data_IF_436787879323
#
_entry.id   IF_436787879323
#
_cell.length_a   1.000
_cell.length_b   1.000
_cell.length_c   1.000
_cell.angle_alpha   90.00
_cell.angle_beta   90.00
_cell.angle_gamma   90.00
#
_symmetry.space_group_name_H-M   'P 1'
#
loop_
_entity.id
_entity.type
_entity.pdbx_description
1 polymer ?
#
# COMPACT_ATOMS: atom_id res chain seq x y z
N UNK A 1 -17.86 -25.21 -7.27
CA UNK A 1 -17.26 -26.15 -8.38
C UNK A 1 -16.95 -24.92 -9.36
N UNK A 2 -15.56 -23.71 -8.98
CA UNK A 2 -15.03 -22.95 -9.59
C UNK A 2 -14.03 -23.28 -10.83
N UNK A 3 -14.25 -23.31 -12.05
CA UNK A 3 -13.29 -23.48 -12.93
C UNK A 3 -12.33 -22.28 -12.93
N UNK A 4 -11.21 -22.49 -12.93
CA UNK A 4 -10.00 -21.70 -13.39
C UNK A 4 -9.66 -21.53 -14.88
N UNK A 5 -9.80 -20.57 -15.84
CA UNK A 5 -9.52 -20.61 -16.93
C UNK A 5 -8.00 -20.10 -16.94
N UNK A 6 -7.06 -20.79 -17.87
CA UNK A 6 -5.72 -20.02 -18.18
C UNK A 6 -4.57 -20.96 -17.76
N UNK A 7 -4.53 -21.86 -18.93
CA UNK A 7 -3.24 -22.27 -19.09
C UNK A 7 -3.26 -23.64 -20.25
N UNK A 8 -3.24 -22.71 -21.84
CA UNK A 8 -3.88 -24.13 -23.05
C UNK A 8 -2.59 -24.85 -23.06
N UNK A 9 -2.35 -25.79 -23.22
CA UNK A 9 -1.71 -26.72 -24.01
C UNK A 9 -0.74 -26.98 -24.61
N UNK A 10 0.76 -27.50 -24.38
CA UNK A 10 1.63 -27.89 -24.80
C UNK A 10 2.64 -28.27 -23.81
N UNK A 11 2.70 -28.23 -22.33
CA UNK A 11 3.63 -28.85 -21.08
C UNK A 11 3.03 -30.19 -20.75
N UNK A 12 1.58 -30.55 -20.82
CA UNK A 12 1.15 -31.84 -20.06
C UNK A 12 1.31 -32.74 -20.42
N UNK A 13 2.03 -32.91 -21.50
CA UNK A 13 2.59 -34.75 -21.84
C UNK A 13 3.36 -35.22 -21.47
N UNK A 14 5.09 -33.96 -21.50
CA UNK A 14 6.34 -34.39 -21.07
C UNK A 14 7.03 -34.30 -19.80
N UNK A 15 5.96 -33.86 -18.77
CA UNK A 15 6.00 -33.78 -17.50
C UNK A 15 5.92 -34.98 -16.93
N UNK A 16 4.34 -35.75 -17.42
CA UNK A 16 4.17 -36.91 -16.42
C UNK A 16 5.22 -38.27 -16.72
N UNK A 17 6.05 -38.24 -17.51
CA UNK A 17 6.62 -39.48 -17.31
C UNK A 17 8.19 -39.07 -16.75
N UNK A 18 9.07 -37.66 -16.63
CA UNK A 18 10.06 -37.53 -16.61
C UNK A 18 9.55 -37.39 -15.12
N UNK A 19 8.79 -37.25 -14.05
CA UNK A 19 8.19 -37.29 -12.90
C UNK A 19 9.04 -38.39 -11.77
N UNK A 20 8.19 -39.94 -13.44
CA UNK A 20 8.19 -41.71 -12.72
C UNK A 20 9.22 -41.79 -12.62
N UNK A 21 10.33 -41.87 -12.93
CA UNK A 21 11.83 -42.37 -12.97
C UNK A 21 12.52 -41.29 -12.10
N UNK A 22 12.44 -40.64 -11.77
CA UNK A 22 13.57 -39.51 -11.01
C UNK A 22 12.63 -39.96 -9.12
N UNK A 23 11.35 -40.20 -9.13
CA UNK A 23 10.85 -40.51 -7.65
C UNK A 23 11.59 -41.95 -7.14
N UNK A 24 12.02 -42.31 -7.63
CA UNK A 24 12.77 -43.81 -7.64
C UNK A 24 13.93 -43.75 -6.77
N UNK A 25 15.01 -42.85 -7.05
CA UNK A 25 16.24 -42.79 -6.15
C UNK A 25 16.29 -41.58 -5.02
N UNK A 26 15.70 -41.08 -5.00
CA UNK A 26 15.28 -40.17 -3.72
C UNK A 26 15.11 -40.51 -2.13
N UNK A 27 15.07 -41.96 -1.38
CA UNK A 27 15.54 -42.23 -0.13
C UNK A 27 16.37 -42.00 0.59
N UNK A 28 17.33 -41.25 0.45
CA UNK A 28 18.52 -41.39 1.05
C UNK A 28 19.43 -39.94 1.73
N UNK A 29 18.63 -39.19 1.61
CA UNK A 29 18.99 -38.04 2.25
C UNK A 29 18.37 -36.80 2.84
N UNK A 30 16.73 -37.48 3.42
CA UNK A 30 16.01 -36.93 4.14
C UNK A 30 16.52 -37.15 6.13
N UNK A 31 16.70 -36.48 6.78
CA UNK A 31 16.76 -36.32 8.82
C UNK A 31 15.53 -37.00 9.07
N UNK A 32 15.94 -38.19 9.68
CA UNK A 32 14.83 -38.44 10.60
C UNK A 32 13.69 -37.85 11.48
N UNK A 33 13.70 -36.80 11.70
CA UNK A 33 12.60 -35.71 11.65
C UNK A 33 11.11 -36.02 11.04
N UNK A 34 11.02 -36.24 9.63
CA UNK A 34 10.30 -36.35 9.02
C UNK A 34 9.21 -37.50 8.50
N UNK A 35 9.64 -38.81 9.09
CA UNK A 35 9.59 -40.01 9.06
C UNK A 35 8.26 -40.56 9.13
N UNK A 36 7.43 -39.80 9.64
CA UNK A 36 5.89 -40.09 9.46
C UNK A 36 4.70 -39.24 8.52
N UNK A 37 5.18 -38.13 7.35
CA UNK A 37 4.91 -37.35 6.96
C UNK A 37 4.53 -38.00 5.32
N UNK A 38 3.17 -37.80 4.54
CA UNK A 38 3.61 -38.32 2.95
C UNK A 38 4.92 -37.53 2.54
N UNK A 39 4.96 -38.08 1.61
CA UNK A 39 6.26 -36.90 0.66
C UNK A 39 5.53 -35.47 0.43
N UNK A 40 4.74 -35.13 -0.14
CA UNK A 40 3.91 -33.90 -0.03
C UNK A 40 3.99 -33.13 0.60
N UNK A 41 3.22 -33.28 2.09
CA UNK A 41 3.04 -33.41 3.11
C UNK A 41 5.00 -32.78 3.59
N UNK A 42 5.89 -33.58 3.62
CA UNK A 42 6.61 -33.16 3.58
C UNK A 42 7.80 -31.90 2.85
N UNK A 43 7.52 -32.24 1.59
CA UNK A 43 7.87 -31.14 0.34
C UNK A 43 7.34 -29.30 1.21
N UNK A 44 5.55 -29.53 1.51
CA UNK A 44 5.41 -28.27 1.35
C UNK A 44 5.61 -27.81 2.79
N UNK A 45 5.52 -28.45 3.77
CA UNK A 45 6.23 -28.07 5.20
C UNK A 45 7.83 -27.35 5.44
N UNK A 46 8.59 -28.19 4.53
CA UNK A 46 9.99 -27.45 3.95
C UNK A 46 10.19 -25.78 3.51
N UNK A 47 9.29 -26.07 2.16
CA UNK A 47 9.12 -24.90 1.90
C UNK A 47 8.69 -23.76 2.61
N UNK A 48 7.30 -24.30 3.75
CA UNK A 48 6.67 -22.98 4.37
C UNK A 48 8.03 -22.34 5.57
N UNK A 49 8.88 -23.18 5.66
CA UNK A 49 9.96 -23.17 6.90
C UNK A 49 11.15 -22.45 6.60
N UNK A 50 11.24 -22.87 5.32
CA UNK A 50 12.07 -21.59 3.96
C UNK A 50 11.57 -20.41 4.26
N UNK A 51 10.55 -20.03 3.47
CA UNK A 51 9.67 -19.06 3.42
C UNK A 51 9.59 -18.08 4.96
N UNK A 52 9.37 -18.71 5.91
CA UNK A 52 9.00 -18.42 7.34
C UNK A 52 10.42 -17.32 7.75
N UNK A 53 11.57 -18.50 7.45
CA UNK A 53 13.11 -18.55 7.53
C UNK A 53 13.71 -16.84 7.04
N UNK A 54 13.25 -17.07 5.53
CA UNK A 54 13.50 -16.22 4.61
C UNK A 54 12.69 -14.18 5.37
N UNK A 55 11.50 -14.46 5.51
CA UNK A 55 10.46 -12.90 6.34
C UNK A 55 11.42 -12.64 7.21
N UNK A 56 11.77 -13.96 8.62
CA UNK A 56 12.75 -13.37 9.41
C UNK A 56 13.70 -12.54 9.32
N UNK A 57 14.60 -12.90 8.27
CA UNK A 57 15.81 -12.96 7.92
C UNK A 57 15.86 -11.35 7.14
N UNK A 58 14.63 -11.03 6.18
CA UNK A 58 14.30 -10.22 5.59
C UNK A 58 13.96 -8.80 6.84
N UNK A 59 13.10 -9.39 7.48
CA UNK A 59 13.07 -7.68 8.90
C UNK A 59 14.06 -7.77 9.49
N UNK A 60 14.88 -8.63 9.94
CA UNK A 60 16.28 -8.84 10.57
C UNK A 60 16.99 -7.45 10.16
N UNK A 61 17.15 -8.19 9.20
CA UNK A 61 18.38 -7.54 7.74
C UNK A 61 17.60 -5.93 7.58
N UNK A 62 16.52 -5.30 7.49
CA UNK A 62 15.83 -4.08 7.64
C UNK A 62 16.11 -3.52 8.65
N UNK A 63 16.22 -4.14 9.77
CA UNK A 63 15.93 -3.60 11.50
C UNK A 63 17.64 -3.22 11.39
N UNK A 64 18.46 -4.07 10.97
CA UNK A 64 19.86 -3.75 11.47
C UNK A 64 20.31 -2.97 10.63
N UNK A 65 19.34 -2.21 9.30
CA UNK A 65 19.82 -1.23 8.56
C UNK A 65 19.84 -0.60 8.93
N UNK A 66 18.26 -0.23 9.52
CA UNK A 66 17.66 0.71 9.94
C UNK A 66 17.91 1.46 11.55
N UNK A 67 18.67 0.69 12.14
CA UNK A 67 20.00 0.56 13.50
C UNK A 67 20.88 1.42 13.50
N UNK A 68 21.71 1.14 11.95
CA UNK A 68 22.73 1.72 11.66
C UNK A 68 22.46 2.84 10.90
N UNK A 69 22.08 3.30 10.36
CA UNK A 69 21.29 4.09 9.45
C UNK A 69 21.22 5.18 10.50
N UNK A 70 20.30 5.20 11.40
CA UNK A 70 20.20 6.20 12.68
C UNK A 70 21.78 6.48 13.80
N UNK A 71 22.21 5.37 13.46
CA UNK A 71 23.73 5.94 14.08
C UNK A 71 24.63 6.76 13.08
N UNK A 72 24.39 6.38 11.40
CA UNK A 72 25.42 7.15 10.72
C UNK A 72 24.78 8.23 9.66
N UNK A 73 23.25 8.35 9.66
CA UNK A 73 23.18 9.44 9.16
C UNK A 73 22.49 10.39 9.88
N UNK A 74 22.22 11.65 9.74
CA UNK A 74 20.75 13.05 9.85
C UNK A 74 20.07 12.82 10.52
N UNK A 75 18.97 12.95 10.75
CA UNK A 75 17.91 12.69 11.04
C UNK A 75 17.18 12.94 10.33
N UNK A 76 17.08 14.08 9.33
CA UNK A 76 16.54 14.27 7.58
C UNK A 76 16.77 13.37 7.02
N UNK A 77 18.23 12.72 6.54
CA UNK A 77 18.33 11.58 5.81
C UNK A 77 17.92 10.24 5.78
N UNK A 78 17.97 10.09 7.32
CA UNK A 78 17.22 8.84 8.04
C UNK A 78 15.95 8.65 7.09
N UNK A 79 15.10 9.69 7.77
CA UNK A 79 13.77 10.30 7.40
C UNK A 79 13.09 9.69 6.10
N UNK A 80 14.08 10.29 4.90
CA UNK A 80 13.08 10.59 3.85
C UNK A 80 13.94 9.40 2.77
N UNK A 81 15.23 9.34 3.08
CA UNK A 81 15.81 7.72 2.52
C UNK A 81 16.20 6.28 3.01
N UNK A 82 16.72 6.51 3.96
CA UNK A 82 17.15 5.15 4.63
C UNK A 82 15.97 4.08 5.27
N UNK A 83 15.41 4.99 5.54
CA UNK A 83 13.87 4.27 6.43
C UNK A 83 12.59 3.95 5.59
N UNK A 84 12.83 4.94 4.13
CA UNK A 84 12.03 4.51 3.00
C UNK A 84 12.40 3.02 2.43
N UNK A 85 13.76 3.38 1.71
CA UNK A 85 14.40 2.30 1.00
C UNK A 85 14.53 1.01 1.60
N UNK A 86 14.69 0.95 3.32
CA UNK A 86 14.61 0.06 3.97
C UNK A 86 12.53 -0.62 4.22
N UNK A 87 12.02 -0.04 4.12
CA UNK A 87 10.56 -0.02 4.82
C UNK A 87 10.44 -0.58 2.72
N UNK A 88 10.31 -0.26 2.05
CA UNK A 88 9.61 -1.05 0.55
C UNK A 88 10.51 -2.01 0.06
N UNK A 89 12.13 -2.47 0.57
CA UNK A 89 12.47 -3.33 0.44
C UNK A 89 11.92 -4.67 0.81
N UNK A 90 11.74 -4.40 2.50
CA UNK A 90 10.68 -5.24 3.20
C UNK A 90 9.95 -5.60 2.96
N UNK A 91 8.94 -4.42 2.20
CA UNK A 91 7.44 -4.59 1.52
C UNK A 91 8.03 -5.85 0.25
N UNK A 92 8.52 -5.53 -0.34
CA UNK A 92 8.73 -6.04 -2.03
C UNK A 92 9.42 -7.67 -1.43
N UNK A 93 10.12 -7.98 -1.02
CA UNK A 93 10.81 -9.23 -0.96
C UNK A 93 9.88 -9.82 0.03
N UNK A 94 9.00 -9.51 0.92
CA UNK A 94 7.87 -10.33 1.95
C UNK A 94 6.38 -10.38 0.67
N UNK A 95 6.43 -9.73 -0.16
CA UNK A 95 5.34 -10.12 -1.15
C UNK A 95 5.37 -10.71 -1.90
N UNK A 96 6.98 -10.98 -3.05
CA UNK A 96 7.30 -11.90 -3.66
C UNK A 96 7.32 -13.11 -3.44
N UNK A 97 7.84 -13.14 -1.94
CA UNK A 97 7.97 -14.58 -1.44
C UNK A 97 6.61 -15.46 -1.02
N UNK A 98 5.73 -14.69 -0.32
CA UNK A 98 4.52 -14.71 -0.21
C UNK A 98 3.50 -15.01 -1.51
N UNK A 99 4.10 -14.43 -2.69
CA UNK A 99 3.25 -14.55 -4.34
C UNK A 99 3.36 -15.89 -4.49
N UNK A 100 5.03 -16.59 -4.42
CA UNK A 100 5.39 -17.65 -4.95
C UNK A 100 4.47 -18.69 -4.07
N UNK A 101 4.66 -18.61 -3.04
CA UNK A 101 3.96 -19.53 -1.85
C UNK A 101 2.08 -19.93 -2.42
N UNK A 102 1.51 -18.32 -3.10
CA UNK A 102 0.63 -18.31 -3.62
C UNK A 102 -0.17 -19.14 -4.95
N UNK A 103 0.88 -18.83 -6.10
CA UNK A 103 1.04 -18.97 -7.19
C UNK A 103 1.48 -20.57 -7.61
N UNK A 104 2.68 -20.75 -6.75
CA UNK A 104 3.12 -22.68 -7.24
C UNK A 104 2.32 -23.32 -5.90
N UNK A 105 2.23 -22.15 -4.62
CA UNK A 105 1.61 -23.82 -3.46
C UNK A 105 0.55 -24.91 -3.63
N UNK A 106 -0.86 -24.37 -4.47
CA UNK A 106 -1.37 -25.22 -4.93
C UNK A 106 -1.16 -26.27 -5.96
N UNK A 107 0.31 -26.12 -6.58
CA UNK A 107 0.54 -27.19 -7.72
C UNK A 107 1.02 -28.87 -7.13
N UNK A 108 1.81 -28.16 -5.74
CA UNK A 108 2.27 -29.24 -5.03
C UNK A 108 1.05 -30.12 -3.85
N UNK A 109 -0.15 -29.72 -4.38
CA UNK A 109 -1.27 -29.83 -3.36
C UNK A 109 -1.07 -29.28 -1.77
N UNK A 110 -0.92 -27.96 -1.52
CA UNK A 110 -0.19 -27.07 -0.58
C UNK A 110 -0.27 -26.00 -0.37
N UNK A 111 -0.59 -25.43 0.85
CA UNK A 111 -1.28 -24.10 0.95
C UNK A 111 -2.53 -23.50 1.04
N UNK A 112 -3.52 -23.96 1.24
CA UNK A 112 -4.41 -23.31 0.91
C UNK A 112 -4.83 -21.73 1.15
N UNK A 113 -5.73 -21.20 0.68
CA UNK A 113 -6.04 -19.68 0.69
C UNK A 113 -6.10 -18.89 2.20
N UNK A 114 -6.81 -19.84 3.26
CA UNK A 114 -6.36 -19.27 4.48
C UNK A 114 -5.04 -18.77 5.18
N UNK A 115 -4.41 -20.00 4.92
CA UNK A 115 -2.93 -20.08 4.87
C UNK A 115 -1.89 -19.17 4.42
N UNK A 116 -2.04 -18.61 3.44
CA UNK A 116 -1.75 -17.39 2.62
C UNK A 116 -2.09 -16.34 3.06
N UNK A 117 -3.46 -15.95 3.49
CA UNK A 117 -4.01 -15.05 4.11
C UNK A 117 -3.88 -14.57 5.07
N UNK A 118 -3.47 -15.83 6.15
CA UNK A 118 -2.91 -15.35 7.31
C UNK A 118 -1.53 -15.04 7.67
N UNK A 119 -0.59 -15.47 6.67
CA UNK A 119 0.64 -14.94 6.19
C UNK A 119 0.57 -13.76 5.87
N UNK A 120 -0.21 -13.33 5.05
CA UNK A 120 -0.03 -12.05 4.31
C UNK A 120 -0.39 -10.84 5.95
N UNK A 121 -1.95 -11.26 6.60
CA UNK A 121 -2.17 -10.79 7.67
C UNK A 121 -0.75 -10.38 9.18
N UNK A 122 0.05 -11.26 9.53
CA UNK A 122 0.94 -11.36 10.29
C UNK A 122 1.68 -10.71 9.35
N UNK A 123 1.99 -10.79 8.17
CA UNK A 123 3.35 -9.77 7.24
C UNK A 123 2.97 -8.38 7.35
N UNK A 124 2.10 -7.99 7.40
CA UNK A 124 1.59 -6.88 7.11
C UNK A 124 1.56 -5.97 8.86
N UNK A 125 1.32 -7.10 9.76
CA UNK A 125 1.34 -6.35 11.11
C UNK A 125 2.79 -6.36 11.55
N UNK A 126 3.84 -6.73 11.29
CA UNK A 126 5.01 -7.20 11.16
C UNK A 126 5.55 -6.06 10.24
N UNK A 127 5.19 -5.39 9.31
CA UNK A 127 5.68 -4.26 8.57
C UNK A 127 4.91 -3.54 9.13
N UNK A 128 3.84 -2.95 9.72
CA UNK A 128 3.54 -1.90 10.28
C UNK A 128 3.82 -1.89 11.91
N UNK A 129 4.36 -2.78 11.98
CA UNK A 129 4.92 -2.62 13.85
C UNK A 129 6.72 -1.84 13.09
N UNK A 130 7.60 -2.09 12.01
CA UNK A 130 8.91 -2.89 11.93
C UNK A 130 9.40 -1.46 11.06
N UNK A 131 8.06 -0.86 10.50
CA UNK A 131 8.54 -0.14 9.34
C UNK A 131 9.12 1.70 9.69
N UNK A 132 9.31 1.63 11.25
CA UNK A 132 9.16 3.28 12.03
C UNK A 132 9.07 4.09 11.70
N UNK A 133 7.70 4.25 10.47
CA UNK A 133 6.73 5.07 10.17
C UNK A 133 7.17 5.29 8.50
N UNK A 134 7.46 4.20 7.59
CA UNK A 134 7.82 4.27 6.54
C UNK A 134 6.88 4.83 6.05
N UNK A 135 6.52 5.61 4.65
CA UNK A 135 5.41 5.63 3.54
C UNK A 135 5.78 4.16 3.09
N UNK A 136 6.35 3.84 2.01
CA UNK A 136 6.97 2.50 1.73
C UNK A 136 6.09 2.53 0.74
N UNK A 137 5.19 3.06 0.25
CA UNK A 137 4.11 3.34 -1.05
C UNK A 137 4.36 4.50 -1.56
N UNK A 138 4.22 4.87 -2.65
CA UNK A 138 3.85 6.31 -3.25
C UNK A 138 2.56 7.14 -3.25
N UNK A 139 1.74 6.34 -3.21
CA UNK A 139 0.49 7.17 -2.41
C UNK A 139 0.38 7.52 -1.66
N UNK A 140 0.81 7.19 -0.74
CA UNK A 140 1.64 7.62 1.00
C UNK A 140 2.13 8.62 0.89
N UNK A 141 3.62 8.89 0.41
CA UNK A 141 4.30 9.48 0.59
C UNK A 141 4.02 11.03 -0.41
N UNK A 142 2.96 10.74 -1.60
CA UNK A 142 2.09 11.67 -1.86
C UNK A 142 1.23 12.50 -0.95
N UNK A 143 0.11 11.60 -0.73
CA UNK A 143 -0.76 12.03 0.81
C UNK A 143 0.03 12.64 2.08
N UNK A 144 1.36 12.71 2.24
CA UNK A 144 1.67 13.38 3.39
C UNK A 144 2.58 14.75 2.72
N UNK A 145 2.05 14.76 1.53
CA UNK A 145 2.76 16.21 0.65
C UNK A 145 1.73 16.72 0.86
N UNK A 146 0.95 16.54 0.24
CA UNK A 146 -0.79 16.76 0.02
C UNK A 146 -1.60 17.57 1.13
N UNK A 147 -1.00 17.23 2.45
CA UNK A 147 -1.49 17.23 4.04
C UNK A 147 -0.64 18.36 4.54
N UNK A 148 0.50 18.71 3.93
CA UNK A 148 2.00 19.62 4.39
C UNK A 148 2.48 19.22 5.66
N UNK A 149 2.81 17.98 5.58
CA UNK A 149 3.61 17.02 6.65
C UNK A 149 4.88 16.44 5.64
N UNK A 150 5.06 17.21 4.61
CA UNK A 150 6.08 16.66 3.86
C UNK A 150 6.21 17.34 2.68
N UNK A 151 7.92 18.00 2.60
CA UNK A 151 8.18 19.19 1.64
C UNK A 151 8.55 18.23 0.61
N UNK A 152 8.50 19.16 -0.63
CA UNK A 152 8.40 18.52 -2.03
C UNK A 152 10.01 17.30 -2.50
N UNK A 153 11.05 18.00 -1.89
CA UNK A 153 12.55 17.43 -1.72
C UNK A 153 12.21 16.52 -1.10
N UNK A 154 11.69 16.12 -0.11
CA UNK A 154 11.32 14.90 0.77
C UNK A 154 11.23 14.02 0.31
N UNK A 155 9.19 14.26 0.11
CA UNK A 155 8.70 13.20 -1.12
C UNK A 155 9.41 13.09 -2.39
N UNK A 156 10.03 13.61 -3.18
CA UNK A 156 10.68 13.13 -4.29
C UNK A 156 12.05 12.50 -3.79
N UNK A 157 12.42 12.63 -2.91
CA UNK A 157 13.76 11.72 -1.88
C UNK A 157 13.18 10.37 -1.64
N UNK A 158 11.84 10.17 -0.77
CA UNK A 158 11.38 9.01 -0.35
C UNK A 158 10.60 8.34 -1.60
N UNK A 159 10.18 8.97 -2.57
CA UNK A 159 9.57 8.19 -4.06
C UNK A 159 10.99 7.05 -4.46
N UNK A 160 12.33 8.00 -4.45
CA UNK A 160 13.12 7.45 -5.43
C UNK A 160 13.63 6.16 -4.31
N UNK A 161 13.77 6.86 -3.12
CA UNK A 161 14.27 5.77 -2.40
C UNK A 161 13.11 4.59 -2.04
N UNK A 162 12.11 4.59 -2.14
CA UNK A 162 11.02 3.47 -2.33
C UNK A 162 11.17 2.71 -3.57
N UNK A 163 11.42 3.53 -4.74
CA UNK A 163 11.81 3.13 -6.14
C UNK A 163 12.92 2.27 -6.27
N UNK A 164 14.89 2.61 -5.37
CA UNK A 164 15.40 1.89 -5.25
C UNK A 164 15.33 0.70 -4.03
N UNK A 165 14.27 0.92 -3.05
CA UNK A 165 14.07 -0.38 -1.92
C UNK A 165 13.14 -1.41 -2.67
N UNK A 166 12.53 -1.04 -3.64
CA UNK A 166 11.55 -1.89 -4.22
C UNK A 166 12.08 -2.69 -5.47
N UNK A 167 13.13 -2.23 -6.49
CA UNK A 167 13.91 -2.39 -7.12
C UNK A 167 15.03 -3.61 -6.58
N UNK A 168 15.44 -3.02 -5.76
CA UNK A 168 16.46 -3.85 -4.86
C UNK A 168 15.93 -4.98 -4.18
N UNK A 169 14.88 -5.29 -3.37
CA UNK A 169 14.39 -6.43 -2.72
C UNK A 169 13.95 -7.34 -4.00
N UNK A 170 12.99 -6.80 -5.30
CA UNK A 170 13.12 -7.32 -6.37
C UNK A 170 13.97 -8.30 -6.74
N UNK A 171 15.58 -7.55 -6.93
CA UNK A 171 16.93 -8.61 -7.49
C UNK A 171 17.29 -9.31 -6.85
N UNK A 172 17.18 -8.97 -5.21
CA UNK A 172 17.81 -9.85 -3.86
C UNK A 172 16.98 -11.14 -4.17
N UNK A 173 15.30 -10.98 -4.44
CA UNK A 173 14.58 -12.24 -3.69
C UNK A 173 14.83 -13.13 -5.25
N UNK A 174 14.80 -12.38 -6.25
CA UNK A 174 15.55 -13.75 -7.40
C UNK A 174 16.26 -14.18 -7.27
N UNK A 175 17.48 -13.54 -7.22
CA UNK A 175 18.81 -14.00 -6.47
C UNK A 175 18.72 -15.11 -4.96
N UNK A 176 17.86 -15.32 -4.60
CA UNK A 176 17.20 -16.15 -3.30
C UNK A 176 16.33 -17.37 -3.69
N UNK A 177 15.70 -17.03 -4.98
CA UNK A 177 15.11 -18.11 -5.83
C UNK A 177 16.16 -19.02 -6.37
N UNK A 178 16.91 -18.28 -7.55
CA UNK A 178 18.25 -19.07 -7.65
C UNK A 178 19.13 -19.93 -6.98
N UNK A 179 18.92 -20.16 -5.82
CA UNK A 179 19.58 -20.69 -5.46
C UNK A 179 18.68 -21.88 -4.58
N UNK A 180 17.52 -22.28 -5.19
CA UNK A 180 16.54 -23.47 -4.97
C UNK A 180 16.22 -24.40 -3.88
N UNK A 181 16.40 -23.68 -2.77
CA UNK A 181 16.22 -24.04 -1.16
C UNK A 181 15.38 -25.32 -1.48
N UNK A 182 14.17 -25.02 -2.12
CA UNK A 182 13.03 -25.71 -2.38
C UNK A 182 12.87 -25.96 -3.92
N UNK A 183 11.53 -27.32 -4.25
CA UNK A 183 11.06 -27.40 -4.90
C UNK A 183 10.21 -26.36 -5.72
N UNK A 184 9.83 -25.57 -4.45
CA UNK A 184 9.18 -24.13 -5.38
C UNK A 184 9.92 -23.21 -5.59
N UNK A 185 10.98 -22.97 -4.96
CA UNK A 185 12.32 -22.02 -5.41
C UNK A 185 12.68 -22.53 -6.72
N UNK A 186 13.19 -23.37 -7.02
CA UNK A 186 13.64 -24.30 -8.18
C UNK A 186 11.85 -24.04 -9.52
N UNK A 187 11.01 -24.05 -9.14
CA UNK A 187 10.09 -23.79 -10.27
C UNK A 187 9.73 -22.45 -9.98
N UNK A 188 9.85 -21.61 -9.45
CA UNK A 188 9.69 -19.96 -9.23
C UNK A 188 11.12 -19.24 -10.34
N UNK A 189 12.04 -19.65 -9.78
CA UNK A 189 13.30 -19.50 -10.83
C UNK A 189 13.35 -19.75 -12.21
N UNK A 190 12.67 -21.08 -12.48
CA UNK A 190 12.76 -21.68 -13.95
C UNK A 190 11.65 -20.85 -14.55
N UNK A 191 10.18 -20.48 -14.14
CA UNK A 191 9.21 -19.46 -14.42
C UNK A 191 9.46 -18.23 -14.24
N UNK A 192 10.64 -17.54 -13.66
CA UNK A 192 10.85 -16.52 -13.13
C UNK A 192 10.96 -15.32 -14.17
N UNK A 193 11.68 -15.79 -15.58
CA UNK A 193 11.68 -15.03 -16.93
C UNK A 193 10.70 -15.01 -17.41
N UNK A 194 9.37 -15.86 -17.54
CA UNK A 194 8.20 -16.04 -18.45
C UNK A 194 6.86 -15.42 -17.29
N UNK A 195 7.14 -14.40 -16.91
CA UNK A 195 5.60 -13.69 -16.14
C UNK A 195 5.11 -12.95 -16.65
N UNK A 196 3.79 -13.36 -16.54
CA UNK A 196 2.33 -12.98 -17.15
C UNK A 196 2.13 -11.55 -16.10
N UNK A 197 1.49 -11.22 -17.19
CA UNK A 197 0.42 -9.55 -16.62
C UNK A 197 -0.54 -9.93 -14.98
N UNK A 198 -0.48 -9.25 -14.12
CA UNK A 198 -1.64 -9.51 -12.88
C UNK A 198 -2.96 -8.91 -13.09
N UNK A 199 -3.07 -8.08 -14.40
CA UNK A 199 -4.34 -8.08 -14.54
C UNK A 199 -5.32 -9.30 -15.56
N UNK A 200 -6.06 -9.40 -14.97
CA UNK A 200 -6.97 -10.26 -15.65
C UNK A 200 -8.43 -9.68 -15.78
N UNK A 201 -8.53 -8.74 -15.77
CA UNK A 201 -9.92 -7.87 -16.38
C UNK A 201 -9.50 -6.94 -17.10
N UNK A 202 -10.64 -6.37 -17.30
CA UNK A 202 -10.40 -4.97 -18.61
C UNK A 202 -9.60 -3.74 -17.92
N UNK A 203 -9.13 -2.94 -18.52
CA UNK A 203 -8.33 -2.29 -18.41
C UNK A 203 -9.15 -0.95 -17.06
N UNK A 204 -10.56 -0.39 -17.60
CA UNK A 204 -11.43 0.05 -16.86
C UNK A 204 -11.81 -0.54 -15.54
N UNK A 205 -11.75 -1.62 -15.63
CA UNK A 205 -12.25 -2.19 -14.12
C UNK A 205 -11.39 -2.53 -13.11
N UNK A 206 -10.07 -3.35 -13.91
CA UNK A 206 -8.70 -3.03 -13.01
C UNK A 206 -8.28 -1.90 -12.54
N UNK A 207 -8.88 -0.69 -13.26
CA UNK A 207 -7.83 0.70 -12.68
C UNK A 207 -8.86 1.18 -11.45
N UNK A 208 -10.29 0.90 -11.95
CA UNK A 208 -11.47 0.86 -10.45
C UNK A 208 -11.21 -0.24 -9.40
N UNK A 209 -10.57 -1.17 -9.27
CA UNK A 209 -10.15 -1.99 -8.24
C UNK A 209 -9.58 -1.52 -7.64
N UNK A 210 -8.09 -1.36 -8.25
CA UNK A 210 -6.96 -0.89 -7.59
C UNK A 210 -7.14 0.64 -6.99
N UNK A 211 -8.15 1.62 -7.75
CA UNK A 211 -8.73 2.86 -6.97
C UNK A 211 -9.44 2.32 -5.90
N UNK A 212 -10.18 2.31 -6.01
CA UNK A 212 -11.05 1.13 -4.93
C UNK A 212 -10.44 0.70 -3.36
N UNK A 213 -9.64 -0.05 -3.49
CA UNK A 213 -8.51 -0.51 -2.82
C UNK A 213 -7.69 0.72 -2.14
N UNK A 214 -7.01 0.74 -2.89
CA UNK A 214 -6.26 2.57 -2.69
C UNK A 214 -7.05 3.59 -1.39
N UNK A 215 -8.50 4.09 -2.09
CA UNK A 215 -9.35 4.84 -1.34
C UNK A 215 -9.63 3.97 0.35
N UNK A 216 -9.76 2.84 -0.07
CA UNK A 216 -10.23 2.35 1.50
C UNK A 216 -9.11 2.02 1.97
N UNK A 217 -7.97 1.62 2.11
CA UNK A 217 -6.78 1.67 2.54
C UNK A 217 -6.16 3.04 3.17
N UNK A 218 -6.66 3.92 2.77
CA UNK A 218 -6.24 5.50 2.52
C UNK A 218 -7.12 5.92 3.63
N UNK A 219 -8.16 5.62 3.85
CA UNK A 219 -9.41 6.35 4.83
C UNK A 219 -9.35 5.63 6.02
N UNK A 220 -8.73 4.43 6.08
CA UNK A 220 -8.73 3.40 6.94
C UNK A 220 -7.36 3.99 7.80
N UNK A 221 -6.62 3.86 7.04
CA UNK A 221 -4.79 5.17 7.85
C UNK A 221 -5.06 5.88 8.02
N UNK A 222 -6.61 7.51 7.07
CA UNK A 222 -6.69 8.34 7.88
C UNK A 222 -7.17 8.04 9.45
N UNK A 223 -8.36 7.21 9.24
CA UNK A 223 -9.12 7.43 10.55
C UNK A 223 -8.35 6.69 11.53
N UNK A 224 -7.48 6.08 11.15
CA UNK A 224 -6.74 5.65 12.54
C UNK A 224 -5.47 5.87 12.98
N UNK A 225 -5.05 7.01 12.43
CA UNK A 225 -4.15 8.09 12.32
C UNK A 225 -3.39 8.48 13.64
N UNK A 226 -4.44 8.48 14.31
CA UNK A 226 -4.46 9.16 15.97
C UNK A 226 -5.01 8.11 16.88
N UNK A 227 -4.86 6.85 16.64
CA UNK A 227 -4.90 5.60 17.16
C UNK A 227 -3.73 5.20 17.32
N UNK A 228 -3.82 4.06 19.07
CA UNK A 228 -2.97 3.49 19.43
C UNK A 228 -2.06 2.62 18.52
N UNK A 229 -1.02 2.11 18.44
CA UNK A 229 -0.35 1.21 17.21
C UNK A 229 -0.75 0.03 17.46
N UNK A 230 -1.19 -0.44 19.16
CA UNK A 230 -1.59 -1.86 19.34
C UNK A 230 -3.25 -1.93 18.63
N UNK A 231 -3.84 -1.13 17.71
CA UNK A 231 -4.89 -0.82 17.05
C UNK A 231 -4.88 -0.77 15.44
N UNK A 232 -3.66 0.37 15.43
CA UNK A 232 -3.60 1.04 14.60
C UNK A 232 -2.71 -0.49 13.37
N UNK A 233 -2.55 -1.12 13.84
CA UNK A 233 -1.70 -1.56 13.09
C UNK A 233 -2.02 -3.05 12.52
N UNK A 234 -2.81 -3.76 13.59
CA UNK A 234 -3.71 -4.97 13.19
C UNK A 234 -5.10 -4.00 12.26
N UNK A 235 -5.58 -3.38 12.49
CA UNK A 235 -6.35 -2.78 11.97
C UNK A 235 -5.99 -2.53 10.02
N UNK A 236 -4.83 -2.19 9.63
CA UNK A 236 -4.26 -1.62 8.79
C UNK A 236 -4.07 -3.35 7.59
N UNK A 237 -3.07 -4.22 8.89
CA UNK A 237 -2.91 -5.22 8.06
C UNK A 237 -4.44 -6.38 7.66
N UNK A 238 -5.34 -6.27 8.88
CA UNK A 238 -6.66 -6.88 8.85
C UNK A 238 -7.53 -6.06 7.01
N UNK A 239 -7.01 -4.43 7.04
CA UNK A 239 -7.47 -3.99 5.68
C UNK A 239 -7.14 -4.39 4.51
N UNK A 240 -5.54 -4.28 4.21
CA UNK A 240 -4.79 -5.08 3.35
C UNK A 240 -5.49 -6.32 2.63
N UNK A 241 -5.67 -7.30 4.36
CA UNK A 241 -5.40 -8.46 4.17
C UNK A 241 -6.60 -8.67 3.19
N UNK A 242 -8.21 -8.24 3.96
CA UNK A 242 -9.00 -8.20 3.09
C UNK A 242 -9.00 -7.68 2.25
N UNK A 243 -8.44 -6.46 1.56
CA UNK A 243 -9.05 -6.03 0.38
C UNK A 243 -7.79 -7.06 -1.20
N UNK A 244 -6.91 -7.34 -0.45
CA UNK A 244 -6.01 -8.59 -1.18
C UNK A 244 -7.22 -9.68 -1.27
N UNK A 245 -7.56 -10.65 -0.58
CA UNK A 245 -8.63 -11.23 -0.31
C UNK A 245 -9.92 -10.91 -1.80
N UNK A 246 -10.16 -9.72 -1.69
CA UNK A 246 -11.62 -9.74 -2.66
C UNK A 246 -10.85 -8.98 -3.95
N UNK A 247 -9.56 -8.24 -4.31
CA UNK A 247 -9.47 -7.84 -5.33
C UNK A 247 -8.06 -8.56 -6.16
N UNK A 248 -7.59 -9.45 -5.40
CA UNK A 248 -6.23 -10.25 -5.77
C UNK A 248 -6.37 -10.92 -6.92
N UNK A 249 -7.51 -11.34 -7.37
CA UNK A 249 -8.19 -12.38 -9.02
C UNK A 249 -8.06 -11.30 -9.85
N UNK A 250 -8.61 -9.76 -9.54
CA UNK A 250 -8.47 -8.89 -10.95
C UNK A 250 -7.36 -8.44 -11.09
N UNK A 251 -6.54 -8.21 -9.90
CA UNK A 251 -5.44 -6.88 -10.11
C UNK A 251 -3.94 -7.48 -9.51
N UNK A 252 -4.20 -8.09 -8.69
CA UNK A 252 -3.05 -8.74 -7.67
C UNK A 252 -3.18 -7.72 -6.53
N UNK A 253 -4.06 -6.96 -6.58
CA UNK A 253 -4.52 -5.32 -4.96
C UNK A 253 -3.14 -5.51 -4.65
N UNK A 254 -2.60 -4.58 -5.39
CA UNK A 254 -1.10 -3.80 -5.23
C UNK A 254 -1.45 -2.70 -4.26
N UNK A 255 -2.56 -1.71 -4.81
CA UNK A 255 -2.53 -0.16 -4.42
C UNK A 255 -1.33 0.36 -3.83
N UNK A 256 -0.14 0.33 -4.28
CA UNK A 256 1.03 0.80 -4.51
C UNK A 256 1.73 0.74 -5.48
N UNK A 257 2.02 1.84 -6.09
CA UNK A 257 3.17 1.97 -7.25
C UNK A 257 3.93 1.51 -7.48
N UNK A 258 4.90 1.49 -6.63
CA UNK A 258 6.14 0.86 -6.50
C UNK A 258 6.52 -0.17 -6.57
N UNK A 259 5.25 -1.25 -5.39
CA UNK A 259 5.31 -2.52 -5.46
C UNK A 259 4.88 -3.14 -7.08
N UNK A 260 4.05 -2.70 -7.18
CA UNK A 260 3.23 -2.90 -8.54
C UNK A 260 4.61 -2.68 -9.54
N UNK A 261 5.19 -1.88 -9.68
CA UNK A 261 5.85 -1.63 -10.84
C UNK A 261 7.28 -2.63 -10.83
N UNK A 262 7.43 -2.90 -9.38
CA UNK A 262 8.71 -4.11 -9.60
C UNK A 262 8.26 -5.37 -9.86
N UNK A 263 6.96 -5.69 -9.33
CA UNK A 263 6.45 -7.07 -9.61
C UNK A 263 5.46 -7.42 -11.33
N UNK A 264 5.12 -6.04 -12.15
CA UNK A 264 4.55 -6.52 -13.09
C UNK A 264 5.01 -5.98 -14.14
N UNK A 265 5.70 -4.80 -14.24
CA UNK A 265 5.74 -3.44 -15.32
C UNK A 265 6.77 -4.33 -16.62
N UNK A 266 7.37 -5.66 -15.59
CA UNK A 266 8.68 -6.02 -16.40
C UNK A 266 8.19 -7.53 -17.09
N UNK A 267 6.59 -7.53 -16.96
CA UNK A 267 5.43 -9.05 -17.67
C UNK A 267 5.08 -9.08 -18.76
N UNK A 268 4.86 -9.82 -19.40
CA UNK A 268 3.70 -9.87 -20.53
C UNK A 268 2.47 -10.33 -20.72
N UNK A 269 2.32 -9.08 -21.03
CA UNK A 269 0.34 -9.28 -21.66
C UNK A 269 -0.34 -8.03 -21.74
N UNK A 270 0.29 -6.73 -21.38
CA UNK A 270 -0.39 -5.36 -21.14
C UNK A 270 0.64 -4.64 -21.25
N UNK A 271 0.80 -3.11 -22.04
CA UNK A 271 1.62 -1.92 -22.74
C UNK A 271 2.34 -1.75 -20.73
N UNK A 272 3.20 -0.57 -21.29
CA UNK A 272 3.29 0.11 -20.25
C UNK A 272 2.44 0.77 -19.68
N UNK A 273 1.45 1.78 -20.43
CA UNK A 273 0.40 2.65 -20.34
C UNK A 273 -0.74 2.19 -19.69
N UNK A 274 -0.60 0.64 -20.21
CA UNK A 274 -1.83 0.31 -19.60
C UNK A 274 -1.48 -0.07 -18.07
N UNK A 275 -0.47 -0.50 -17.06
CA UNK A 275 -0.14 -0.56 -16.30
C UNK A 275 0.04 0.96 -15.21
N UNK A 276 0.25 2.00 -16.08
CA UNK A 276 0.26 3.50 -15.69
C UNK A 276 -1.13 3.40 -15.26
N UNK A 277 -2.17 3.41 -16.28
CA UNK A 277 -3.50 3.65 -15.80
C UNK A 277 -3.64 2.57 -14.50
N UNK A 278 -3.27 1.82 -14.41
CA UNK A 278 -4.19 0.40 -13.44
C UNK A 278 -3.43 0.87 -12.13
N UNK A 279 -2.22 0.70 -11.96
CA UNK A 279 -1.42 0.70 -10.74
C UNK A 279 -0.83 2.00 -10.56
N UNK A 280 -0.91 3.31 -11.35
CA UNK A 280 -0.36 4.41 -10.56
C UNK A 280 -1.74 5.38 -10.45
N UNK A 281 -2.47 6.07 -12.13
CA UNK A 281 -3.19 6.31 -11.95
C UNK A 281 -4.68 6.19 -10.98
N UNK A 282 -5.26 4.93 -10.89
CA UNK A 282 -6.28 4.22 -10.25
C UNK A 282 -6.08 4.41 -8.51
N UNK A 283 -4.58 3.80 -7.97
CA UNK A 283 -3.99 4.18 -6.99
C UNK A 283 -4.44 6.04 -6.06
N UNK A 284 -3.81 5.99 -7.14
CA UNK A 284 -3.40 8.07 -7.06
C UNK A 284 -5.20 8.69 -6.85
N UNK A 285 -5.86 7.87 -7.63
CA UNK A 285 -7.08 8.57 -7.65
C UNK A 285 -8.18 8.14 -6.53
N UNK A 286 -8.27 6.86 -5.81
CA UNK A 286 -8.59 6.51 -4.62
C UNK A 286 -8.09 7.20 -3.58
N UNK A 287 -6.81 8.04 -3.67
CA UNK A 287 -6.43 8.41 -2.42
C UNK A 287 -6.78 9.77 -2.63
N UNK A 288 -6.98 10.60 -3.80
CA UNK A 288 -6.74 11.81 -3.54
C UNK A 288 -9.04 11.38 -3.11
N UNK A 289 -9.31 10.53 -3.50
CA UNK A 289 -10.89 10.60 -3.02
C UNK A 289 -11.20 10.10 -1.11
N UNK A 290 -10.29 9.33 -0.90
CA UNK A 290 -10.02 9.62 0.56
C UNK A 290 -9.91 10.88 1.10
N UNK A 291 -9.05 11.51 0.96
CA UNK A 291 -8.34 12.62 1.13
C UNK A 291 -9.93 13.59 1.25
N UNK A 292 -10.63 13.59 -0.06
CA UNK A 292 -11.83 14.67 -0.15
C UNK A 292 -12.69 14.28 1.03
N UNK A 293 -12.85 12.56 0.99
CA UNK A 293 -13.93 12.64 1.86
C UNK A 293 -13.43 12.46 3.24
N UNK A 294 -12.15 12.48 3.72
CA UNK A 294 -12.17 12.49 5.40
C UNK A 294 -11.74 14.04 5.87
N UNK A 295 -11.05 14.99 4.86
CA UNK A 295 -11.18 16.40 5.36
C UNK A 295 -12.00 17.25 4.73
N UNK A 296 -12.56 16.87 3.53
CA UNK A 296 -13.24 17.92 2.66
C UNK A 296 -12.77 19.28 1.82
N UNK A 297 -10.97 19.45 2.36
CA UNK A 297 -10.63 20.10 1.92
C UNK A 297 -8.84 19.51 1.46
N UNK A 298 -8.42 20.07 0.38
CA UNK A 298 -7.11 19.33 0.63
C UNK A 298 -5.86 20.07 0.70
N UNK A 299 -5.51 20.48 1.90
CA UNK A 299 -4.43 21.76 2.56
C UNK A 299 -3.46 22.44 1.40
N UNK A 300 -2.65 21.38 0.47
CA UNK A 300 -2.27 22.21 -0.82
C UNK A 300 -2.96 22.44 -2.19
N UNK A 301 -3.73 22.31 -2.29
CA UNK A 301 -4.42 22.64 -3.44
C UNK A 301 -5.83 23.19 -3.27
N UNK A 302 -6.33 23.13 -2.04
CA UNK A 302 -7.84 24.19 -1.99
C UNK A 302 -7.85 24.46 -0.41
N UNK A 303 -7.72 25.67 -0.09
CA UNK A 303 -8.02 25.88 1.57
C UNK A 303 -9.55 25.96 1.73
N UNK A 304 -10.38 25.88 0.64
CA UNK A 304 -12.17 25.82 1.05
C UNK A 304 -12.35 24.38 0.85
N UNK A 305 -13.24 23.70 2.31
CA UNK A 305 -13.54 23.18 1.94
C UNK A 305 -15.14 22.64 1.12
N UNK A 306 -14.37 21.46 -0.07
CA UNK A 306 -15.35 21.06 -1.27
C UNK A 306 -16.72 20.50 -0.87
N UNK A 307 -16.55 19.70 0.06
CA UNK A 307 -17.51 18.45 0.23
C UNK A 307 -18.30 19.18 1.53
N UNK A 308 -17.93 20.35 2.76
CA UNK A 308 -18.38 20.45 3.54
C UNK A 308 -18.64 22.00 3.49
N UNK A 309 -19.58 22.32 3.24
CA UNK A 309 -20.04 23.92 3.06
C UNK A 309 -20.57 24.37 4.15
N UNK A 310 -19.93 24.87 5.09
CA UNK A 310 -20.66 25.51 6.28
C UNK A 310 -21.63 26.56 5.63
N UNK A 311 -23.30 26.26 5.36
CA UNK A 311 -23.74 26.94 5.67
C UNK A 311 -24.19 28.25 6.67
N UNK A 312 -23.92 28.98 6.50
CA UNK A 312 -23.98 30.31 7.37
C UNK A 312 -25.35 29.95 7.94
N UNK A 313 -25.64 29.01 9.35
CA UNK A 313 -27.11 29.10 10.12
C UNK A 313 -27.39 30.34 10.94
N UNK A 314 -26.18 31.55 10.35
CA UNK A 314 -26.82 33.18 11.54
C UNK A 314 -26.92 33.72 10.39
N UNK A 315 -28.22 33.91 9.71
CA UNK A 315 -28.80 35.15 8.71
C UNK A 315 -29.33 35.94 9.71
N UNK A 316 -28.35 37.28 10.38
CA UNK A 316 -28.93 38.25 11.64
C UNK A 316 -30.39 39.06 10.70
N UNK A 317 -31.79 38.85 11.38
CA UNK A 317 -32.37 39.66 10.25
C UNK A 317 -32.13 40.90 10.57
N UNK A 318 -31.69 41.81 9.16
CA UNK A 318 -31.65 43.15 9.63
C UNK A 318 -33.05 43.76 9.59
N UNK A 319 -33.25 44.14 11.28
CA UNK A 319 -34.09 45.06 11.92
C UNK A 319 -34.03 46.10 10.76
N UNK A 320 -35.04 46.32 10.06
CA UNK A 320 -35.46 47.80 8.94
C UNK A 320 -35.86 48.72 10.06
N UNK A 321 -35.43 49.30 10.44
CA UNK A 321 -35.58 50.80 11.16
C UNK A 321 -36.36 51.45 9.96
N UNK A 322 -37.28 51.61 9.94
CA UNK A 322 -38.12 52.58 9.11
C UNK A 322 -37.94 54.37 9.73
N UNK A 323 -37.38 54.88 8.96
CA UNK A 323 -37.21 56.32 9.12
C UNK A 323 -38.47 56.69 8.30
N UNK A 324 -39.56 57.40 8.93
CA UNK A 324 -40.86 57.85 8.45
C UNK A 324 -39.92 59.37 8.16
N UNK A 325 -39.87 60.12 7.04
CA UNK A 325 -39.65 61.30 7.22
C UNK A 325 -41.05 62.15 6.32
N UNK A 326 -41.23 63.66 6.85
CA UNK A 326 -42.20 64.41 6.52
C UNK A 326 -43.44 64.35 7.11
N UNK A 327 -43.71 65.72 8.12
CA UNK A 327 -43.18 67.07 7.90
C UNK A 327 -45.07 67.79 8.09
N UNK A 328 -44.85 68.31 9.12
CA UNK A 328 -45.05 69.93 8.51
C UNK A 328 -44.78 70.69 10.35
N UNK A 329 -45.19 72.33 10.24
CA UNK A 329 -44.38 73.39 10.78
C UNK A 329 -44.58 73.46 12.62
N UNK A 330 -44.60 74.69 13.24
CA UNK A 330 -43.47 75.41 14.06
C UNK A 330 -44.05 75.40 15.51
N UNK A 331 -43.68 75.56 16.63
CA UNK A 331 -43.81 76.80 17.71
C UNK A 331 -42.81 76.68 18.44
N UNK A 332 -42.05 77.96 18.93
CA UNK A 332 -41.69 78.19 20.46
C UNK A 332 -40.68 77.95 21.22
N UNK A 333 -39.50 78.40 21.61
CA UNK A 333 -39.31 78.82 22.93
C UNK A 333 -38.09 78.36 23.72
N UNK A 334 -36.74 78.83 23.62
CA UNK A 334 -36.38 79.69 24.45
C UNK A 334 -34.70 79.38 25.25
N UNK A 335 -33.27 79.64 24.98
CA UNK A 335 -32.73 79.91 25.83
C UNK A 335 -32.02 78.57 26.53
N UNK A 336 -29.94 78.80 25.80
CA UNK A 336 -29.28 78.73 26.61
C UNK A 336 -28.60 77.91 26.48
N UNK A 337 -27.23 78.61 26.34
CA UNK A 337 -25.59 78.22 27.11
C UNK A 337 -24.79 77.84 25.93
N UNK A 338 -24.09 79.26 26.18
CA UNK A 338 -22.36 79.20 25.60
C UNK A 338 -21.52 78.56 25.75
N UNK A 339 -20.49 78.04 25.47
CA UNK A 339 -19.16 77.92 25.51
C UNK A 339 -18.55 76.32 24.48
N UNK A 340 -17.77 76.80 23.25
CA UNK A 340 -16.26 77.09 23.57
C UNK A 340 -15.27 76.13 24.33
N UNK A 341 -14.57 75.59 24.01
CA UNK A 341 -13.57 75.64 22.97
C UNK A 341 -12.75 74.58 22.52
N UNK A 342 -11.49 74.35 21.25
CA UNK A 342 -11.29 73.24 20.59
C UNK A 342 -10.42 72.72 20.73
N UNK A 343 -9.09 72.08 20.08
CA UNK A 343 -8.95 70.83 20.33
C UNK A 343 -7.15 70.65 20.55
N UNK A 344 -6.94 69.44 20.25
CA UNK A 344 -5.76 68.67 20.28
C UNK A 344 -5.03 68.20 21.36
N UNK A 345 -4.38 66.42 21.14
CA UNK A 345 -3.22 66.43 19.65
C UNK A 345 -3.70 64.76 19.70
#
# INVERSE_FOLDING_TARGET
>A
MWHFPGLSGCATFAYTELYKEELRELPLLLPRVWSGLSPSTALTMGTLNVSIAFFFLVVGMCQVLRWLSKRLLSPRAYGCLARELAGSLQLCMSCLELRMLMEIGPWGGGFGLDMVLTLLFLLFAVHGASFDGASANPTVSVQEFLLLESSLAATAAKLLAQGVGTGTGWAVTKLFWSWELTQFHFIQSLISSECSSSIHTSLPHAALVEGTCSFLFHLVLLKSRQSHPLCRVPALAATVTFLTYTAGSFTGAFFNPALATATTFHCTGNSFWDYIQVYWLGPLAGMFAALLLYQGNIPRLFQKNLLYSQKSKYKIPKVKVTVHEEGDEPKRKRKGGKSNTEPRA
#
